data_IF_241835659419
#
_entry.id   IF_241835659419
#
_cell.length_a   1.000
_cell.length_b   1.000
_cell.length_c   1.000
_cell.angle_alpha   90.00
_cell.angle_beta   90.00
_cell.angle_gamma   90.00
#
_symmetry.space_group_name_H-M   'P 1'
#
loop_
_entity.id
_entity.type
_entity.pdbx_description
1 polymer ?
#
# COMPACT_ATOMS: atom_id res chain seq x y z
N UNK A 1 -24.35 4.36 -1.50
CA UNK A 1 -23.70 3.55 -2.82
C UNK A 1 -23.35 4.40 -3.43
N UNK A 2 -21.74 3.36 -4.23
CA UNK A 2 -21.13 4.42 -5.17
C UNK A 2 -21.78 4.60 -6.26
N UNK A 3 -20.85 5.91 -6.92
CA UNK A 3 -21.27 6.70 -7.74
C UNK A 3 -20.96 5.60 -8.90
N UNK A 4 -21.68 5.14 -10.02
CA UNK A 4 -21.31 4.10 -10.89
C UNK A 4 -20.84 5.16 -11.83
N UNK A 5 -20.47 6.70 -12.07
CA UNK A 5 -19.77 6.66 -13.36
C UNK A 5 -18.34 7.78 -12.74
N UNK A 6 -17.81 7.34 -11.93
CA UNK A 6 -16.94 7.21 -10.79
C UNK A 6 -15.91 6.26 -11.09
N UNK A 7 -14.66 5.83 -10.84
CA UNK A 7 -13.71 4.84 -10.87
C UNK A 7 -13.48 4.57 -9.18
N UNK A 8 -13.44 3.02 -9.06
CA UNK A 8 -13.16 2.91 -7.55
C UNK A 8 -11.48 2.54 -7.43
N UNK A 9 -11.09 3.18 -6.23
CA UNK A 9 -9.71 2.54 -5.89
C UNK A 9 -10.27 1.52 -4.87
N UNK A 10 -9.57 0.57 -4.67
CA UNK A 10 -9.09 -0.25 -3.30
C UNK A 10 -7.45 0.31 -2.81
N UNK A 11 -7.78 0.71 -1.34
CA UNK A 11 -6.44 1.19 -0.65
C UNK A 11 -6.62 0.29 0.46
N UNK A 12 -5.58 -0.43 0.27
CA UNK A 12 -5.73 -1.89 1.81
C UNK A 12 -4.18 -0.65 2.91
N UNK A 13 -4.94 -1.09 4.08
CA UNK A 13 -4.34 -0.20 5.04
C UNK A 13 -4.70 1.25 5.03
N UNK A 14 -5.76 1.83 4.75
CA UNK A 14 -6.33 3.12 4.54
C UNK A 14 -6.16 4.00 5.87
N UNK A 15 -6.49 3.06 7.45
CA UNK A 15 -6.63 3.67 8.60
C UNK A 15 -5.03 4.31 9.24
N UNK A 16 -4.40 4.56 8.78
CA UNK A 16 -3.23 5.88 8.98
C UNK A 16 -1.82 5.88 8.01
N UNK A 17 -1.00 6.73 8.53
CA UNK A 17 0.24 7.42 8.02
C UNK A 17 0.06 7.38 6.42
N UNK A 18 0.34 6.52 5.32
CA UNK A 18 0.45 6.85 3.72
C UNK A 18 -1.00 6.30 3.02
N UNK A 19 -1.65 5.27 3.82
CA UNK A 19 -3.01 4.86 3.45
C UNK A 19 -3.98 6.08 3.32
N UNK A 20 -3.83 7.05 4.77
CA UNK A 20 -4.94 7.24 5.02
C UNK A 20 -4.94 8.90 3.81
N UNK A 21 -3.44 9.08 3.73
CA UNK A 21 -3.61 10.57 2.79
C UNK A 21 -3.76 10.42 1.72
N UNK A 22 -3.32 8.78 1.37
CA UNK A 22 -3.56 8.66 -0.40
C UNK A 22 -5.50 8.15 -0.44
N UNK A 23 -5.91 7.77 0.40
CA UNK A 23 -7.52 7.74 0.58
C UNK A 23 -8.24 9.41 0.17
N UNK A 24 -7.61 10.37 1.44
CA UNK A 24 -8.42 11.48 1.12
C UNK A 24 -7.92 12.04 -0.40
N UNK A 25 -6.28 11.98 -1.08
CA UNK A 25 -6.38 12.45 -1.93
C UNK A 25 -7.13 12.16 -3.48
N UNK A 26 -7.29 10.53 -3.54
CA UNK A 26 -8.37 9.42 -4.40
C UNK A 26 -9.59 10.46 -4.17
N UNK A 27 -10.26 10.63 -3.00
CA UNK A 27 -11.72 11.43 -2.85
C UNK A 27 -11.76 12.33 -3.34
N UNK A 28 -10.62 13.67 -2.62
CA UNK A 28 -10.48 14.92 -3.35
C UNK A 28 -10.75 14.97 -5.03
N UNK A 29 -10.28 13.64 -5.67
CA UNK A 29 -9.99 13.84 -7.02
C UNK A 29 -10.99 13.05 -7.66
N UNK A 30 -12.26 12.52 -6.64
CA UNK A 30 -13.69 12.40 -7.21
C UNK A 30 -13.52 10.88 -7.65
N UNK A 31 -12.73 10.34 -6.69
CA UNK A 31 -12.78 8.67 -7.07
C UNK A 31 -13.72 8.08 -5.95
N UNK A 32 -14.04 6.86 -5.96
CA UNK A 32 -15.13 6.00 -5.04
C UNK A 32 -13.82 5.16 -4.34
N UNK A 33 -13.97 5.57 -3.44
CA UNK A 33 -12.83 5.26 -2.18
C UNK A 33 -13.03 3.98 -1.54
N UNK A 34 -12.39 2.59 -1.84
CA UNK A 34 -12.59 1.25 -0.66
C UNK A 34 -11.43 1.20 0.17
N UNK A 35 -11.64 1.52 1.47
CA UNK A 35 -11.00 1.71 2.48
C UNK A 35 -10.81 0.29 3.08
N UNK A 36 -9.78 -0.94 3.24
CA UNK A 36 -9.53 -1.73 3.57
C UNK A 36 -8.26 -1.41 5.27
N UNK A 37 -8.99 -1.25 6.28
CA UNK A 37 -8.28 -1.46 7.82
C UNK A 37 -8.80 -2.86 8.26
N UNK A 38 -7.42 -3.10 9.64
CA UNK A 38 -7.37 -4.15 10.35
C UNK A 38 -8.68 -3.63 11.74
N UNK A 39 -7.34 -2.75 12.71
CA UNK A 39 -8.07 -2.40 14.21
C UNK A 39 -8.27 -1.57 14.23
N UNK A 40 -7.54 -0.23 13.88
CA UNK A 40 -7.84 1.17 14.59
C UNK A 40 -9.01 2.01 14.31
N UNK A 41 -10.09 1.59 15.14
CA UNK A 41 -11.44 1.96 14.65
C UNK A 41 -11.31 3.35 14.95
N UNK A 42 -10.52 4.02 15.76
CA UNK A 42 -9.81 5.60 16.22
C UNK A 42 -10.12 6.60 14.71
N UNK A 43 -8.48 6.04 14.24
CA UNK A 43 -8.49 6.82 12.93
C UNK A 43 -9.51 6.68 11.74
N UNK A 44 -10.13 5.42 11.42
CA UNK A 44 -11.31 5.06 10.93
C UNK A 44 -12.31 6.26 11.49
N UNK A 45 -12.43 6.59 12.53
CA UNK A 45 -13.70 7.46 12.67
C UNK A 45 -13.32 8.53 12.68
N UNK A 46 -11.88 9.17 12.65
CA UNK A 46 -11.82 10.11 12.20
C UNK A 46 -11.38 10.47 10.48
N UNK A 47 -10.94 9.39 10.05
CA UNK A 47 -11.19 9.26 8.36
C UNK A 47 -12.46 9.69 7.93
N UNK A 48 -13.36 8.34 8.33
CA UNK A 48 -15.01 8.58 7.87
C UNK A 48 -15.38 10.17 8.01
N UNK A 49 -15.01 10.44 9.37
CA UNK A 49 -15.48 12.09 9.26
C UNK A 49 -15.02 12.84 8.29
N UNK A 50 -13.96 13.07 8.05
CA UNK A 50 -13.26 13.75 6.88
C UNK A 50 -13.98 13.43 5.61
N UNK A 51 -14.18 12.19 5.36
CA UNK A 51 -14.90 11.55 4.14
C UNK A 51 -16.51 12.49 3.92
N UNK A 52 -17.39 12.11 5.57
CA UNK A 52 -18.53 12.82 5.52
C UNK A 52 -18.65 14.56 5.69
N UNK A 53 -17.40 15.10 6.21
CA UNK A 53 -17.76 16.32 6.36
C UNK A 53 -17.21 17.14 4.21
N UNK A 54 -16.91 16.29 3.84
CA UNK A 54 -16.39 17.12 2.23
C UNK A 54 -17.19 15.96 1.25
N UNK A 55 -18.30 15.03 1.54
CA UNK A 55 -19.40 14.64 0.53
C UNK A 55 -18.46 13.57 -0.25
N UNK A 56 -17.58 12.89 0.17
CA UNK A 56 -16.78 11.89 -0.47
C UNK A 56 -17.63 10.45 -0.23
N UNK A 57 -17.39 10.12 -1.88
CA UNK A 57 -17.66 8.36 -1.87
C UNK A 57 -16.84 7.80 -1.29
N UNK A 58 -17.60 6.84 -0.31
CA UNK A 58 -16.43 6.12 0.45
C UNK A 58 -17.38 4.72 0.95
N UNK A 59 -16.63 3.73 1.35
CA UNK A 59 -16.89 2.55 1.40
C UNK A 59 -15.81 1.42 2.75
N UNK A 60 -15.94 1.46 3.77
CA UNK A 60 -15.12 0.41 4.83
C UNK A 60 -14.98 -0.69 4.62
N UNK A 61 -14.37 -1.59 4.97
CA UNK A 61 -13.97 -3.00 4.96
C UNK A 61 -13.06 -3.32 5.88
N UNK A 62 -13.41 -3.98 6.96
CA UNK A 62 -12.51 -4.86 8.08
C UNK A 62 -12.27 -5.85 7.98
N UNK A 63 -10.97 -6.25 7.96
CA UNK A 63 -10.51 -7.57 7.21
C UNK A 63 -9.05 -8.22 8.36
N UNK A 64 -8.93 -8.72 8.85
CA UNK A 64 -7.21 -9.30 9.91
C UNK A 64 -7.00 -10.02 8.18
N UNK A 65 -5.80 -9.85 7.45
CA UNK A 65 -4.63 -10.07 6.29
C UNK A 65 -3.54 -11.18 7.33
N UNK A 66 -3.76 -11.33 8.60
CA UNK A 66 -2.72 -12.44 9.29
C UNK A 66 -3.53 -13.73 8.90
N UNK A 67 -4.85 -13.68 8.75
CA UNK A 67 -5.82 -15.06 8.94
C UNK A 67 -6.18 -14.87 7.15
N UNK A 68 -6.10 -16.32 6.93
CA UNK A 68 -6.53 -16.88 5.21
C UNK A 68 -7.70 -16.57 5.07
N UNK A 69 -8.97 -16.81 5.93
CA UNK A 69 -9.95 -17.02 5.75
C UNK A 69 -10.68 -15.58 5.98
N UNK A 70 -10.24 -14.45 6.45
CA UNK A 70 -10.58 -13.27 6.17
C UNK A 70 -10.00 -12.88 5.19
N UNK A 71 -9.12 -12.70 4.46
CA UNK A 71 -8.23 -12.77 3.25
C UNK A 71 -9.70 -13.16 2.19
N UNK A 72 -9.77 -14.24 1.87
CA UNK A 72 -11.59 -14.99 1.36
C UNK A 72 -12.04 -14.04 1.39
N UNK A 73 -12.85 -13.92 2.87
CA UNK A 73 -14.18 -13.20 2.43
C UNK A 73 -13.91 -12.03 2.47
N UNK A 74 -12.96 -11.56 2.75
CA UNK A 74 -12.30 -10.03 1.69
C UNK A 74 -12.71 -9.72 0.31
N UNK A 75 -11.85 -10.91 -0.19
CA UNK A 75 -11.84 -10.85 -1.75
C UNK A 75 -12.98 -11.00 -2.20
N UNK A 76 -14.02 -12.06 -1.89
CA UNK A 76 -15.40 -12.40 -2.28
C UNK A 76 -15.78 -10.88 -1.92
N UNK A 77 -16.17 -10.37 -0.77
CA UNK A 77 -16.97 -8.83 -0.60
C UNK A 77 -16.12 -7.99 -1.99
N UNK A 78 -15.02 -8.52 -2.36
CA UNK A 78 -14.18 -7.04 -3.81
C UNK A 78 -15.49 -7.71 -4.40
N UNK A 79 -15.79 -8.63 -5.02
CA UNK A 79 -16.81 -9.00 -6.10
C UNK A 79 -18.00 -7.86 -6.08
N UNK A 80 -18.32 -7.32 -5.35
CA UNK A 80 -19.42 -6.08 -5.52
C UNK A 80 -18.97 -4.85 -6.23
N UNK A 81 -18.04 -4.69 -6.14
CA UNK A 81 -16.94 -3.46 -7.00
C UNK A 81 -16.37 -3.61 -7.92
N UNK A 82 -16.48 -2.54 -9.36
CA UNK A 82 -15.89 -2.13 -9.95
C UNK A 82 -14.19 -1.69 -10.06
N UNK A 83 -13.22 -2.25 -9.70
CA UNK A 83 -12.32 -1.72 -9.23
C UNK A 83 -10.93 -1.32 -9.92
N UNK A 84 -11.05 -0.18 -10.27
CA UNK A 84 -10.30 0.37 -11.01
C UNK A 84 -8.96 0.72 -10.90
N UNK A 85 -8.50 0.76 -9.67
CA UNK A 85 -7.13 0.61 -8.87
C UNK A 85 -7.02 0.27 -7.54
N UNK A 86 -6.07 -0.40 -7.33
CA UNK A 86 -5.49 -0.83 -6.39
C UNK A 86 -3.97 -0.05 -5.84
N UNK A 87 -4.16 0.23 -4.59
CA UNK A 87 -2.94 0.58 -3.78
C UNK A 87 -2.66 -0.25 -2.67
N UNK A 88 -1.86 -1.21 -2.77
CA UNK A 88 -1.35 -2.05 -1.87
C UNK A 88 -0.34 -1.79 -0.56
N UNK A 89 -0.73 -0.84 0.48
CA UNK A 89 -0.38 -0.35 1.42
C UNK A 89 -0.45 -1.08 3.12
N UNK A 90 -1.36 -2.07 2.82
CA UNK A 90 -1.10 -2.66 3.90
C UNK A 90 0.10 -3.50 4.53
N UNK A 91 0.53 -3.25 5.64
CA UNK A 91 2.07 -3.73 5.85
C UNK A 91 2.20 -3.57 7.24
N UNK A 92 3.29 -4.51 8.12
CA UNK A 92 3.57 -4.32 9.66
C UNK A 92 5.07 -4.87 9.61
N UNK A 93 6.00 -4.73 10.07
CA UNK A 93 6.92 -4.35 11.02
C UNK A 93 7.23 -5.26 12.00
N UNK A 94 7.83 -6.30 11.85
CA UNK A 94 8.22 -7.34 13.39
C UNK A 94 9.80 -6.36 13.74
N UNK A 95 10.36 -6.14 15.07
CA UNK A 95 11.48 -6.51 15.32
C UNK A 95 11.91 -7.34 15.95
N UNK A 96 12.56 -8.49 15.56
CA UNK A 96 13.07 -9.23 17.18
C UNK A 96 13.91 -8.53 17.51
N UNK A 97 13.66 -8.92 18.99
CA UNK A 97 14.84 -8.17 19.89
C UNK A 97 15.70 -9.27 20.10
N UNK A 98 15.86 -10.44 19.74
CA UNK A 98 16.52 -11.56 19.76
C UNK A 98 17.64 -10.95 18.34
N UNK A 99 18.79 -11.20 18.98
CA UNK A 99 19.89 -11.01 18.13
C UNK A 99 20.12 -11.75 17.32
N UNK A 100 19.74 -13.30 17.17
CA UNK A 100 20.43 -14.11 16.73
C UNK A 100 19.42 -15.28 16.05
N UNK A 101 17.85 -14.93 16.62
CA UNK A 101 16.79 -15.86 16.25
C UNK A 101 15.47 -15.26 15.58
N UNK A 102 15.18 -16.02 14.16
CA UNK A 102 14.37 -15.71 13.55
C UNK A 102 13.15 -16.05 14.29
N UNK A 103 11.85 -15.28 14.18
CA UNK A 103 10.40 -15.79 15.13
C UNK A 103 9.87 -16.10 13.83
N UNK A 104 10.07 -17.71 13.40
CA UNK A 104 8.99 -18.21 12.06
C UNK A 104 7.47 -17.95 12.05
N UNK A 105 7.01 -18.16 13.46
CA UNK A 105 5.43 -17.79 13.70
C UNK A 105 4.83 -16.35 13.30
N UNK A 106 5.88 -15.52 13.69
CA UNK A 106 5.60 -13.84 13.66
C UNK A 106 6.04 -13.53 11.84
N UNK A 107 6.88 -14.69 11.47
CA UNK A 107 7.83 -14.03 9.68
C UNK A 107 6.31 -14.52 8.96
N UNK A 108 5.70 -15.86 9.37
CA UNK A 108 4.71 -16.66 9.04
C UNK A 108 3.80 -15.19 8.62
N UNK A 109 3.62 -14.35 9.87
CA UNK A 109 2.11 -13.57 9.88
C UNK A 109 2.40 -12.30 9.07
N UNK A 110 3.84 -11.84 9.22
CA UNK A 110 4.71 -10.74 8.36
C UNK A 110 4.34 -10.82 6.62
N UNK A 111 4.44 -11.75 6.25
CA UNK A 111 4.55 -12.49 4.92
C UNK A 111 2.94 -12.66 4.01
N UNK A 112 1.80 -13.02 5.12
CA UNK A 112 0.53 -12.86 5.17
C UNK A 112 0.36 -12.12 4.99
N UNK A 113 -0.02 -10.64 5.96
CA UNK A 113 -0.01 -9.50 5.52
C UNK A 113 0.82 -8.42 4.11
N UNK A 114 1.72 -8.36 4.91
CA UNK A 114 2.66 -8.02 3.61
C UNK A 114 2.98 -8.17 1.81
N UNK A 115 2.63 -10.02 1.78
CA UNK A 115 2.76 -10.14 0.46
C UNK A 115 1.76 -11.51 -0.57
N UNK A 116 1.20 -12.31 0.24
CA UNK A 116 0.19 -13.20 0.25
C UNK A 116 -0.90 -12.36 0.39
N UNK A 117 -1.77 -11.74 0.86
CA UNK A 117 -2.67 -10.81 1.00
C UNK A 117 -2.59 -10.00 -0.35
N UNK A 118 -1.77 -9.16 -0.46
CA UNK A 118 -0.94 -8.28 -1.08
C UNK A 118 -1.74 -9.29 -2.86
N UNK A 119 -0.63 -10.22 -3.09
CA UNK A 119 -0.60 -10.82 -4.14
C UNK A 119 -1.99 -11.45 -4.60
N UNK A 120 -3.32 -12.10 -3.76
CA UNK A 120 -4.26 -12.99 -3.87
C UNK A 120 -5.19 -11.64 -4.43
N UNK A 121 -5.27 -10.26 -3.35
CA UNK A 121 -6.18 -9.55 -3.96
C UNK A 121 -5.59 -8.61 -4.99
N UNK A 122 -4.72 -8.62 -5.65
CA UNK A 122 -4.34 -8.07 -6.77
C UNK A 122 -4.44 -9.22 -8.09
N UNK A 123 -4.85 -10.22 -7.62
CA UNK A 123 -5.04 -11.32 -8.57
C UNK A 123 -6.77 -11.25 -8.86
N UNK A 124 -7.34 -11.13 -7.92
CA UNK A 124 -8.77 -11.48 -7.86
C UNK A 124 -9.51 -10.39 -8.95
N UNK A 125 -8.45 -8.84 -8.51
CA UNK A 125 -9.19 -7.85 -9.92
C UNK A 125 -8.58 -7.74 -10.89
N UNK A 126 -7.39 -8.25 -10.93
CA UNK A 126 -7.05 -8.02 -12.25
C UNK A 126 -7.32 -8.38 -13.54
N UNK A 127 -7.82 -9.46 -13.75
CA UNK A 127 -8.87 -10.48 -14.74
C UNK A 127 -10.32 -9.36 -15.44
N UNK A 128 -10.59 -8.20 -14.31
CA UNK A 128 -11.86 -7.53 -14.18
C UNK A 128 -11.05 -5.91 -14.90
N UNK A 129 -9.74 -5.73 -14.56
CA UNK A 129 -9.06 -4.71 -14.74
C UNK A 129 -9.00 -4.93 -16.04
N UNK A 130 -8.01 -5.77 -16.63
CA UNK A 130 -7.80 -6.46 -18.38
C UNK A 130 -9.28 -6.07 -18.81
N UNK A 131 -10.15 -6.89 -18.67
CA UNK A 131 -11.48 -6.88 -19.74
C UNK A 131 -11.83 -5.38 -19.83
N UNK A 132 -11.41 -4.86 -18.81
CA UNK A 132 -12.06 -2.89 -19.32
C UNK A 132 -10.61 -2.17 -19.37
N UNK A 133 -9.92 -2.91 -19.76
CA UNK A 133 -9.07 -2.26 -20.59
C UNK A 133 -8.24 -0.81 -19.82
N UNK A 134 -8.22 -0.75 -18.81
CA UNK A 134 -7.59 -0.16 -18.02
C UNK A 134 -7.37 -0.64 -16.28
N UNK A 135 -6.43 -0.40 -16.01
CA UNK A 135 -5.91 -1.26 -14.83
C UNK A 135 -4.83 -0.32 -13.88
N UNK A 136 -4.75 0.60 -12.46
CA UNK A 136 -3.38 0.92 -12.05
C UNK A 136 -3.25 0.26 -10.59
N UNK A 137 -2.27 -0.59 -10.62
CA UNK A 137 -1.62 -1.20 -8.94
C UNK A 137 -0.30 -0.48 -8.58
N UNK A 138 -0.70 -0.34 -7.62
CA UNK A 138 0.76 0.52 -7.05
C UNK A 138 1.07 -0.59 -5.45
N UNK A 139 2.29 -0.77 -5.63
CA UNK A 139 2.71 -1.40 -4.32
C UNK A 139 3.51 -0.94 -3.77
N UNK A 140 3.11 -0.60 -2.52
CA UNK A 140 3.96 0.05 -1.34
C UNK A 140 5.53 -0.80 -0.77
N UNK A 141 6.46 -0.62 -1.20
CA UNK A 141 7.65 -1.49 -0.82
C UNK A 141 8.22 -0.44 0.45
N UNK A 142 9.67 -0.29 0.40
CA UNK A 142 10.39 0.03 1.22
C UNK A 142 11.97 0.34 1.24
N UNK A 143 12.02 1.50 1.31
CA UNK A 143 14.07 1.75 1.10
C UNK A 143 14.58 0.43 1.44
N UNK A 144 14.26 -0.05 2.38
CA UNK A 144 15.18 -1.50 3.01
C UNK A 144 15.10 -2.43 2.07
N UNK A 145 14.41 -2.12 1.14
CA UNK A 145 14.28 -3.85 0.10
C UNK A 145 14.97 -2.98 -0.94
N UNK A 146 15.86 -1.92 -0.94
CA UNK A 146 17.00 -1.26 -2.30
C UNK A 146 18.42 -1.60 -1.21
N UNK A 147 18.72 -1.21 -0.43
CA UNK A 147 19.79 -1.53 0.56
C UNK A 147 19.67 -2.66 1.89
N UNK A 148 18.80 -3.63 1.78
CA UNK A 148 18.85 -4.17 3.08
C UNK A 148 18.23 -3.34 4.40
N UNK A 149 18.20 -3.60 5.60
CA UNK A 149 17.74 -3.45 6.63
C UNK A 149 19.05 -4.14 7.99
N UNK A 150 18.44 -4.06 8.81
CA UNK A 150 19.39 -4.32 10.08
C UNK A 150 18.48 -6.25 10.40
N UNK A 151 19.70 -7.05 10.79
CA UNK A 151 19.15 -8.37 10.81
C UNK A 151 18.06 -9.05 11.69
N UNK A 152 17.39 -7.90 12.31
CA UNK A 152 16.27 -7.82 13.16
C UNK A 152 15.22 -7.09 12.24
N UNK A 153 15.32 -6.65 11.08
CA UNK A 153 14.23 -6.29 10.28
C UNK A 153 14.50 -7.26 9.19
N UNK A 154 15.39 -8.07 8.73
CA UNK A 154 15.42 -9.10 8.01
C UNK A 154 14.39 -9.48 7.17
N UNK A 155 12.93 -10.07 7.77
CA UNK A 155 11.98 -10.77 7.24
C UNK A 155 10.99 -9.29 6.92
N UNK A 156 11.04 -8.69 7.50
CA UNK A 156 10.49 -7.15 6.74
C UNK A 156 11.30 -6.86 5.21
N UNK A 157 12.24 -6.58 5.16
CA UNK A 157 12.81 -6.14 3.75
C UNK A 157 12.90 -7.29 2.85
N UNK A 158 12.90 -8.84 3.29
CA UNK A 158 12.56 -9.71 2.44
C UNK A 158 11.35 -9.54 2.14
N UNK A 159 10.00 -9.59 2.96
CA UNK A 159 8.85 -9.40 2.60
C UNK A 159 8.40 -7.97 1.56
N UNK A 160 9.52 -6.96 1.59
CA UNK A 160 8.83 -5.81 0.71
C UNK A 160 10.07 -6.47 -0.57
N UNK A 161 10.70 -6.73 -0.45
CA UNK A 161 11.44 -7.32 -2.05
C UNK A 161 10.44 -8.42 -2.83
N UNK A 162 9.83 -9.22 -1.90
CA UNK A 162 9.11 -10.23 -2.63
C UNK A 162 7.50 -9.74 -3.29
N UNK A 163 6.77 -8.24 -2.96
CA UNK A 163 6.36 -7.26 -3.15
C UNK A 163 6.54 -6.91 -4.38
N UNK A 164 7.92 -6.73 -4.46
CA UNK A 164 8.42 -6.25 -6.06
C UNK A 164 8.17 -7.25 -7.25
N UNK A 165 8.33 -8.42 -6.97
CA UNK A 165 8.60 -9.46 -7.24
C UNK A 165 7.27 -9.64 -8.19
N UNK A 166 5.53 -9.14 -7.56
CA UNK A 166 4.47 -9.23 -7.65
C UNK A 166 4.25 -7.96 -8.68
N UNK A 167 5.01 -7.00 -8.85
CA UNK A 167 4.80 -5.84 -10.17
C UNK A 167 5.38 -6.29 -11.33
N UNK A 168 6.58 -7.26 -11.18
CA UNK A 168 7.02 -7.41 -11.90
C UNK A 168 6.04 -8.42 -13.20
N UNK A 169 5.95 -9.37 -12.21
CA UNK A 169 4.91 -10.46 -13.41
C UNK A 169 3.33 -9.65 -13.82
N UNK A 170 2.64 -8.78 -12.82
CA UNK A 170 1.35 -8.46 -13.56
C UNK A 170 1.50 -7.48 -14.34
N UNK A 171 2.68 -6.50 -14.21
CA UNK A 171 2.91 -5.15 -15.21
C UNK A 171 2.97 -5.96 -16.51
N UNK A 172 4.14 -6.99 -17.04
CA UNK A 172 4.05 -7.68 -18.03
C UNK A 172 2.88 -8.49 -19.13
N UNK A 173 2.03 -8.80 -18.03
CA UNK A 173 0.92 -9.92 -18.14
C UNK A 173 -0.41 -8.88 -18.26
N UNK A 174 -0.13 -7.31 -17.97
CA UNK A 174 -1.53 -6.54 -17.54
C UNK A 174 -0.99 -5.59 -18.96
N UNK A 175 0.47 -5.04 -19.26
CA UNK A 175 0.46 -4.00 -20.48
C UNK A 175 -0.51 -3.78 -21.62
N UNK A 176 -0.44 -4.93 -22.52
CA UNK A 176 -1.42 -4.95 -23.63
C UNK A 176 -2.70 -4.69 -23.46
N UNK A 177 -3.36 -4.67 -21.90
CA UNK A 177 -4.71 -4.23 -21.84
C UNK A 177 -4.86 -3.23 -20.74
N UNK A 178 -3.61 -2.49 -20.98
CA UNK A 178 -4.03 -0.82 -20.19
C UNK A 178 -3.62 -0.96 -18.58
N UNK A 179 -3.20 -2.14 -18.31
CA UNK A 179 -3.42 -2.79 -17.00
C UNK A 179 -1.69 -2.16 -16.38
N UNK A 180 -1.44 -0.94 -15.78
CA UNK A 180 -0.39 -0.41 -15.17
C UNK A 180 -0.02 -0.62 -13.77
N UNK A 181 1.34 -1.27 -13.82
CA UNK A 181 1.53 -1.83 -12.72
C UNK A 181 3.51 -1.58 -11.81
N UNK A 182 3.36 -0.91 -10.69
CA UNK A 182 4.91 -0.33 -10.27
C UNK A 182 4.74 -0.34 -8.47
N UNK A 183 5.81 -0.55 -8.67
CA UNK A 183 6.13 -0.08 -7.12
C UNK A 183 6.54 0.92 -6.47
N UNK A 184 6.47 1.57 -5.38
CA UNK A 184 7.03 2.82 -4.72
C UNK A 184 7.97 2.32 -3.61
N UNK A 185 8.72 2.79 -3.86
CA UNK A 185 10.15 2.61 -2.71
C UNK A 185 10.13 3.90 -1.75
N UNK A 186 8.97 4.16 -0.27
CA UNK A 186 9.48 5.08 0.43
C UNK A 186 10.95 4.86 1.30
N UNK A 187 11.65 5.85 1.64
CA UNK A 187 12.16 6.15 2.66
C UNK A 187 11.68 6.49 4.28
N UNK A 188 12.63 7.02 4.57
CA UNK A 188 11.68 7.81 5.86
C UNK A 188 10.61 8.87 5.88
N UNK A 189 9.78 8.42 5.66
CA UNK A 189 7.89 9.02 5.75
C UNK A 189 7.48 9.83 7.07
N UNK A 190 7.41 10.75 7.65
CA UNK A 190 6.67 11.37 8.24
C UNK A 190 5.51 10.85 8.99
N UNK A 191 5.30 9.89 9.46
CA UNK A 191 4.38 9.37 10.42
C UNK A 191 4.45 8.01 11.32
N UNK A 192 3.23 7.65 12.27
CA UNK A 192 3.35 7.51 13.24
C UNK A 192 4.40 6.11 13.06
N UNK A 193 4.24 5.51 12.12
CA UNK A 193 5.23 4.16 12.14
C UNK A 193 6.14 3.98 12.26
N UNK A 194 6.90 4.94 11.47
CA UNK A 194 8.28 5.38 11.83
C UNK A 194 8.86 5.91 13.27
N UNK A 195 7.85 6.52 14.12
CA UNK A 195 8.08 7.14 15.12
C UNK A 195 8.22 5.82 15.95
N UNK A 196 7.33 4.79 15.85
CA UNK A 196 7.27 3.51 16.62
C UNK A 196 8.75 2.59 16.59
N UNK A 197 8.98 2.49 14.80
CA UNK A 197 9.97 1.52 14.90
C UNK A 197 11.38 2.15 14.75
N UNK A 198 11.75 3.34 14.48
CA UNK A 198 13.12 3.59 15.11
C UNK A 198 13.25 4.40 16.27
N UNK A 199 14.94 3.37 16.48
CA UNK A 199 15.21 3.84 18.52
C UNK A 199 15.95 5.02 18.24
N UNK A 200 16.56 6.02 17.10
CA UNK A 200 17.18 7.22 16.59
C UNK A 200 16.76 7.68 15.38
N UNK A 201 15.83 8.35 15.52
CA UNK A 201 15.44 9.26 14.16
C UNK A 201 16.10 10.22 13.77
N UNK A 202 16.52 11.13 14.70
CA UNK A 202 17.45 12.10 14.55
C UNK A 202 18.77 11.75 13.85
N UNK A 203 19.26 11.38 13.97
CA UNK A 203 20.60 10.35 13.41
C UNK A 203 19.83 9.67 11.85
N UNK A 204 19.17 8.54 12.09
CA UNK A 204 17.95 8.17 10.66
C UNK A 204 18.42 9.34 9.44
N UNK A 205 17.67 10.02 10.11
CA UNK A 205 17.14 11.64 9.44
C UNK A 205 18.81 12.21 8.63
N UNK A 206 20.05 12.23 9.46
CA UNK A 206 20.78 12.91 9.19
C UNK A 206 21.66 11.83 8.40
N UNK A 207 21.32 10.62 8.11
CA UNK A 207 22.12 9.66 6.82
C UNK A 207 21.18 9.89 5.54
N UNK A 208 20.02 10.83 5.58
CA UNK A 208 19.10 11.08 4.88
C UNK A 208 20.14 12.42 3.30
N UNK A 209 20.84 12.28 2.59
CA UNK A 209 21.17 13.34 1.94
C UNK A 209 20.17 14.42 1.71
N UNK A 210 18.92 14.50 1.26
CA UNK A 210 18.12 15.69 1.79
C UNK A 210 17.93 16.55 3.11
N UNK A 211 18.38 15.14 4.60
CA UNK A 211 18.56 15.75 5.74
C UNK A 211 17.00 16.03 6.35
N UNK A 212 15.79 15.35 6.02
CA UNK A 212 15.01 15.73 6.06
C UNK A 212 13.97 14.25 5.71
N UNK A 213 12.92 14.12 6.45
CA UNK A 213 11.81 13.02 6.52
C UNK A 213 11.22 13.53 5.14
N UNK A 214 10.43 12.42 4.46
CA UNK A 214 9.32 12.68 3.19
C UNK A 214 7.98 13.50 4.28
N UNK A 215 7.68 14.10 3.24
CA UNK A 215 6.21 14.90 3.92
C UNK A 215 5.45 13.65 3.04
N UNK A 216 4.20 12.77 4.21
CA UNK A 216 3.18 12.07 3.82
C UNK A 216 2.49 12.45 2.41
N UNK A 217 2.24 13.62 2.28
CA UNK A 217 1.69 14.22 1.01
C UNK A 217 2.63 14.12 -0.39
N UNK A 218 3.67 14.62 0.39
CA UNK A 218 4.42 14.14 -1.06
C UNK A 218 4.49 12.71 -1.72
N UNK A 219 4.61 11.84 -0.50
CA UNK A 219 4.63 10.67 -1.20
C UNK A 219 3.29 10.14 -1.78
N UNK A 220 2.10 10.62 -1.32
CA UNK A 220 0.61 10.37 -1.38
C UNK A 220 0.87 10.71 -3.11
N UNK A 221 1.17 11.74 -3.24
CA UNK A 221 1.18 12.59 -4.70
C UNK A 221 1.74 11.71 -6.00
N UNK A 222 2.82 11.09 -5.43
CA UNK A 222 3.45 10.06 -6.71
C UNK A 222 2.53 8.81 -6.65
N UNK A 223 2.22 8.23 -5.14
CA UNK A 223 0.97 6.51 -5.78
C UNK A 223 -0.06 7.25 -6.34
N UNK A 224 -0.65 8.30 -5.57
CA UNK A 224 -2.02 9.21 -6.72
C UNK A 224 -1.68 9.11 -8.01
N UNK A 225 -0.27 9.71 -8.43
CA UNK A 225 0.13 10.06 -10.12
C UNK A 225 -0.08 8.48 -10.61
N UNK A 226 0.51 7.70 -10.15
CA UNK A 226 0.89 6.40 -10.60
C UNK A 226 -0.17 5.13 -10.78
N UNK A 227 -1.49 5.32 -9.57
CA UNK A 227 -2.58 4.83 -8.83
C UNK A 227 -4.20 5.31 -9.90
N UNK A 228 -3.63 6.53 -10.40
CA UNK A 228 -4.72 7.14 -11.34
C UNK A 228 -4.62 6.76 -13.00
N UNK A 229 -5.36 8.02 -13.89
CA UNK A 229 -5.54 8.14 -15.31
C UNK A 229 -4.45 8.95 -15.14
N UNK A 230 -3.70 9.50 -14.59
CA UNK A 230 -2.48 10.54 -15.11
C UNK A 230 -1.83 9.79 -15.28
N UNK A 231 -1.55 8.43 -14.95
CA UNK A 231 0.01 7.53 -15.06
C UNK A 231 -0.77 6.44 -16.58
N UNK A 232 -0.32 6.89 -18.08
CA UNK A 232 -0.44 6.64 -18.90
C UNK A 232 0.80 5.43 -19.76
N UNK A 233 1.68 5.49 -18.81
CA UNK A 233 2.82 4.89 -19.72
C UNK A 233 4.02 4.34 -19.11
N UNK A 234 4.11 4.44 -17.21
CA UNK A 234 5.06 3.66 -17.02
C UNK A 234 4.30 2.75 -16.02
N UNK A 235 4.98 1.60 -16.31
CA UNK A 235 4.55 0.49 -16.15
C UNK A 235 5.77 -0.53 -15.43
N UNK A 236 6.09 -1.72 -14.29
CA UNK A 236 7.44 -2.45 -14.23
C UNK A 236 8.23 -1.32 -13.78
N UNK A 237 7.78 -0.75 -12.94
CA UNK A 237 8.88 0.45 -12.62
C UNK A 237 9.25 0.35 -10.78
N UNK A 238 9.98 0.34 -10.16
CA UNK A 238 10.13 0.38 -8.83
C UNK A 238 10.91 1.65 -8.50
N UNK A 239 9.89 3.13 -8.41
CA UNK A 239 10.53 4.13 -8.05
C UNK A 239 10.65 4.32 -6.51
N UNK A 240 11.95 4.52 -6.38
CA UNK A 240 12.25 4.92 -4.77
C UNK A 240 12.38 6.57 -5.15
N UNK A 241 11.89 7.26 -3.63
CA UNK A 241 11.65 8.33 -3.26
C UNK A 241 12.62 8.33 -1.71
N UNK A 242 13.17 8.70 -1.51
CA UNK A 242 14.19 8.72 -0.06
C UNK A 242 14.98 10.00 -0.27
N UNK A 243 15.08 10.81 -0.74
CA UNK A 243 15.43 12.20 -0.45
C UNK A 243 17.32 11.87 -0.87
N UNK A 244 17.45 10.83 -2.15
CA UNK A 244 18.84 10.82 -2.19
C UNK A 244 19.23 9.63 -1.71
N UNK A 245 18.90 8.78 -1.47
CA UNK A 245 19.19 7.17 -0.72
C UNK A 245 19.16 6.65 -1.57
#
# INVERSE_FOLDING_TARGET
MFNNNLRTVLITGASGGIGREISILFAKNKWNVLCHYNSSKKNIEDLEKCFKDNDFNYYFIQSDFSKKEDVDIFIDKLNEFNISSIINNAGISIKDNRQCEIDLLKTIELFMINVFAAMAISKSVFDKMKNNNFGRMVNISSIGAKYGSSISSLPYACSKLALEGITKTFARAGAEHNVLVNTVRPGVVNTEFHKKVSKNLEERVSLIPLKKMIDVKEIAEMIYYLGSEKNNFITNEIITVAGGE
#
